data_IF_029316629858
#
_entry.id   IF_029316629858
#
_cell.length_a   1.000
_cell.length_b   1.000
_cell.length_c   1.000
_cell.angle_alpha   90.00
_cell.angle_beta   90.00
_cell.angle_gamma   90.00
#
_symmetry.space_group_name_H-M   'P 1'
#
loop_
_entity.id
_entity.type
_entity.pdbx_description
1 polymer ?
#
# COMPACT_ATOMS: atom_id res chain seq x y z
N UNK A 1 -9.34 -0.57 -19.50
CA UNK A 1 -8.91 0.78 -20.68
C UNK A 1 -7.37 1.23 -20.30
N UNK A 2 -6.71 1.47 -21.04
CA UNK A 2 -5.57 2.27 -21.14
C UNK A 2 -5.72 3.60 -20.51
N UNK A 3 -4.58 3.44 -19.46
CA UNK A 3 -4.60 5.18 -18.71
C UNK A 3 -2.75 5.20 -19.24
N UNK A 4 -2.67 6.51 -19.71
CA UNK A 4 -1.06 7.18 -20.12
C UNK A 4 -1.27 8.64 -18.85
N UNK A 5 -0.02 8.95 -18.58
CA UNK A 5 0.38 10.37 -18.40
C UNK A 5 0.39 11.15 -19.20
N UNK A 6 -0.46 12.62 -19.10
CA UNK A 6 -0.29 13.63 -19.77
C UNK A 6 0.68 14.29 -20.78
N UNK A 7 1.64 14.32 -20.20
CA UNK A 7 3.30 14.39 -20.42
C UNK A 7 4.36 13.21 -20.94
N UNK A 8 3.42 11.86 -20.81
CA UNK A 8 4.07 10.26 -21.61
C UNK A 8 5.03 10.07 -20.26
N UNK A 9 5.56 10.82 -19.42
CA UNK A 9 6.87 10.57 -17.95
C UNK A 9 5.65 9.46 -17.48
N UNK A 10 6.99 8.38 -16.95
CA UNK A 10 6.62 7.35 -16.32
C UNK A 10 5.80 7.15 -15.22
N UNK A 11 4.93 5.92 -14.78
CA UNK A 11 4.35 5.91 -13.60
C UNK A 11 3.86 4.75 -13.38
N UNK A 12 4.00 4.72 -11.87
CA UNK A 12 4.23 3.58 -10.76
C UNK A 12 2.81 2.98 -10.03
N UNK A 13 2.63 2.48 -9.32
CA UNK A 13 1.70 2.40 -8.55
C UNK A 13 2.08 0.45 -7.79
N UNK A 14 1.49 0.84 -6.22
CA UNK A 14 1.59 0.00 -5.28
C UNK A 14 0.55 0.25 -4.55
N UNK A 15 0.02 -1.42 -4.18
CA UNK A 15 -1.63 -1.31 -3.66
C UNK A 15 -1.56 -2.16 -2.58
N UNK A 16 -1.94 -2.12 -1.03
CA UNK A 16 -2.21 -3.00 -0.04
C UNK A 16 -3.71 -2.79 0.11
N UNK A 17 -4.24 -3.25 0.61
CA UNK A 17 -5.75 -3.75 1.42
C UNK A 17 -5.55 -3.23 3.30
N UNK A 18 -5.82 -2.33 4.09
CA UNK A 18 -5.55 -2.24 5.27
C UNK A 18 -6.71 -2.29 5.98
N UNK A 19 -6.55 -3.17 7.40
CA UNK A 19 -7.68 -3.06 8.10
C UNK A 19 -7.57 -1.64 9.02
N UNK A 20 -8.12 -1.25 9.70
CA UNK A 20 -8.09 -0.12 10.77
C UNK A 20 -8.47 -0.70 12.04
N UNK A 21 -7.45 -0.57 12.85
CA UNK A 21 -7.74 -1.12 14.20
C UNK A 21 -7.80 0.19 15.18
N UNK A 22 -8.34 -0.20 16.32
CA UNK A 22 -8.17 1.36 17.41
C UNK A 22 -6.91 1.66 17.90
N UNK A 23 -5.73 0.90 17.23
CA UNK A 23 -4.54 1.79 17.56
C UNK A 23 -3.54 1.93 16.27
N UNK A 24 -4.15 1.84 15.25
CA UNK A 24 -3.50 1.70 14.17
C UNK A 24 -4.14 0.96 12.71
N UNK A 25 -3.51 0.02 12.03
CA UNK A 25 -3.62 -0.79 10.98
C UNK A 25 -3.24 -2.25 11.17
N UNK A 26 -3.61 -2.89 9.74
CA UNK A 26 -3.31 -4.44 9.61
C UNK A 26 -3.23 -4.42 8.58
N UNK A 27 -2.03 -4.56 7.37
CA UNK A 27 -2.07 -4.86 6.29
C UNK A 27 -2.07 -6.04 5.69
N UNK A 28 -3.35 -6.31 5.63
CA UNK A 28 -3.99 -7.88 4.92
C UNK A 28 -3.25 -8.17 3.93
N UNK A 29 -2.67 -7.41 2.63
CA UNK A 29 -2.07 -7.82 1.73
C UNK A 29 -0.49 -7.64 1.34
N UNK A 30 0.13 -8.32 2.91
CA UNK A 30 1.18 -8.07 3.28
C UNK A 30 2.17 -9.77 2.36
N UNK A 31 2.91 -9.07 1.73
CA UNK A 31 4.19 -10.54 1.20
C UNK A 31 5.17 -10.61 2.23
N UNK A 32 5.17 -12.40 1.85
CA UNK A 32 6.82 -12.82 2.88
C UNK A 32 7.74 -11.92 2.75
N UNK A 33 8.28 -10.96 1.92
CA UNK A 33 9.26 -10.77 1.90
C UNK A 33 9.65 -9.02 1.80
N UNK A 34 8.02 -8.37 2.14
CA UNK A 34 8.28 -7.08 2.44
C UNK A 34 8.83 -6.44 3.40
N UNK A 35 9.27 -5.24 3.69
CA UNK A 35 10.16 -5.08 4.49
C UNK A 35 9.76 -4.52 5.20
N UNK A 36 8.23 -3.53 5.73
CA UNK A 36 7.11 -3.40 6.34
C UNK A 36 6.41 -4.16 7.12
N UNK A 37 5.84 -3.58 8.67
CA UNK A 37 5.78 -3.81 9.39
C UNK A 37 3.75 -4.33 8.92
N UNK A 38 3.70 -5.56 9.44
CA UNK A 38 2.26 -6.27 9.39
C UNK A 38 0.79 -5.37 9.98
N UNK A 39 1.55 -4.97 11.06
CA UNK A 39 0.91 -4.30 11.96
C UNK A 39 1.48 -2.97 12.59
N UNK A 40 1.03 -1.91 11.71
CA UNK A 40 1.57 -0.42 12.11
C UNK A 40 0.65 0.23 13.21
N UNK A 41 0.97 0.98 14.25
CA UNK A 41 0.41 1.13 15.41
C UNK A 41 1.12 2.59 15.01
N UNK A 42 -0.30 3.24 15.27
CA UNK A 42 -0.70 5.03 15.69
C UNK A 42 -0.15 5.37 17.18
N UNK A 43 0.40 6.68 17.46
CA UNK A 43 0.68 6.89 18.89
C UNK A 43 -0.55 7.91 19.48
#
# INVERSE_FOLDING_TARGET
WTVTTKDGGDSAQWEHTLLVTEDGCEVLTLRPDDTIDRFIKHS
#
